data_IF_495704184798
#
_entry.id   IF_495704184798
#
_cell.length_a   1.000
_cell.length_b   1.000
_cell.length_c   1.000
_cell.angle_alpha   90.00
_cell.angle_beta   90.00
_cell.angle_gamma   90.00
#
_symmetry.space_group_name_H-M   'P 1'
#
loop_
_entity.id
_entity.type
_entity.pdbx_description
1 polymer ?
#
# COMPACT_ATOMS: atom_id res chain seq x y z
N UNK A 1 -3.44 -6.50 -12.08
CA UNK A 1 -1.85 -7.34 -11.87
C UNK A 1 -0.62 -6.74 -11.98
N UNK A 2 -0.36 -5.91 -12.86
CA UNK A 2 1.31 -5.03 -12.81
C UNK A 2 1.50 -4.77 -11.43
N UNK A 3 0.36 -3.66 -10.94
CA UNK A 3 0.46 -2.79 -9.96
C UNK A 3 0.92 -4.24 -8.24
N UNK A 4 -0.04 -4.85 -7.91
CA UNK A 4 -0.29 -6.10 -7.51
C UNK A 4 0.86 -7.23 -7.48
N UNK A 5 1.49 -7.31 -8.38
CA UNK A 5 2.72 -8.12 -8.56
C UNK A 5 4.09 -7.13 -8.11
N UNK A 6 4.14 -6.37 -8.77
CA UNK A 6 5.11 -5.25 -8.00
C UNK A 6 5.13 -5.08 -6.29
N UNK A 7 3.96 -4.91 -6.09
CA UNK A 7 3.71 -5.17 -4.51
C UNK A 7 4.10 -5.97 -3.62
N UNK A 8 3.33 -7.65 -4.21
CA UNK A 8 3.85 -8.96 -4.28
C UNK A 8 5.52 -8.80 -4.40
N UNK A 9 5.98 -8.64 -5.03
CA UNK A 9 7.65 -9.37 -5.67
C UNK A 9 8.44 -8.34 -4.02
N UNK A 10 7.93 -6.94 -4.42
CA UNK A 10 8.17 -6.31 -3.36
C UNK A 10 8.14 -7.00 -1.50
N UNK A 11 7.13 -7.16 -1.13
CA UNK A 11 6.69 -7.40 0.33
C UNK A 11 7.52 -9.18 0.27
N UNK A 12 7.85 -9.81 -0.86
CA UNK A 12 8.59 -11.29 -0.90
C UNK A 12 10.07 -10.29 -0.37
N UNK A 13 10.42 -9.75 -1.66
CA UNK A 13 11.63 -9.73 -1.30
C UNK A 13 12.08 -8.71 -0.29
N UNK A 14 11.49 -8.07 0.52
CA UNK A 14 11.56 -7.21 1.94
C UNK A 14 11.62 -8.64 3.23
N UNK A 15 10.87 -9.60 2.78
CA UNK A 15 10.76 -10.40 3.61
C UNK A 15 12.14 -11.30 3.73
N UNK A 16 12.35 -12.00 2.30
CA UNK A 16 13.73 -12.51 2.17
C UNK A 16 14.92 -11.86 2.48
N UNK A 17 15.18 -10.36 2.11
CA UNK A 17 16.10 -10.01 2.85
C UNK A 17 16.41 -9.53 4.47
N UNK A 18 15.15 -9.53 4.71
CA UNK A 18 15.27 -9.45 6.58
C UNK A 18 15.39 -10.93 6.95
N UNK A 19 15.29 -11.72 6.46
CA UNK A 19 15.55 -13.07 6.53
C UNK A 19 16.97 -13.22 6.76
N UNK A 20 18.16 -13.21 5.66
CA UNK A 20 19.28 -13.32 5.12
C UNK A 20 20.11 -12.38 6.56
N UNK A 21 19.68 -10.62 6.30
CA UNK A 21 20.26 -9.78 7.12
C UNK A 21 20.24 -10.57 8.59
N UNK A 22 18.62 -11.19 9.07
CA UNK A 22 18.80 -11.83 10.87
C UNK A 22 19.97 -12.71 10.48
N UNK A 23 19.99 -13.89 9.94
CA UNK A 23 20.56 -14.85 9.74
C UNK A 23 22.12 -14.67 10.02
N UNK A 24 22.48 -13.26 9.35
CA UNK A 24 24.14 -12.66 8.81
C UNK A 24 24.18 -12.38 10.77
N UNK A 25 23.10 -11.48 11.33
CA UNK A 25 23.74 -10.59 12.22
C UNK A 25 23.61 -11.57 13.38
N UNK A 26 22.72 -12.90 13.70
CA UNK A 26 22.50 -14.06 14.51
C UNK A 26 24.05 -14.57 14.93
N UNK A 27 24.61 -14.87 13.41
CA UNK A 27 25.72 -15.13 13.41
C UNK A 27 27.06 -14.78 14.18
N UNK A 28 26.78 -12.92 14.10
CA UNK A 28 27.96 -12.15 14.35
C UNK A 28 27.59 -11.88 15.57
N UNK A 29 26.82 -11.84 16.42
CA UNK A 29 26.38 -11.51 17.74
C UNK A 29 26.10 -12.83 18.72
N UNK A 30 26.52 -14.22 18.24
CA UNK A 30 26.11 -15.06 18.67
C UNK A 30 24.86 -15.48 19.31
N UNK A 31 23.69 -14.76 18.85
CA UNK A 31 21.89 -14.77 19.16
C UNK A 31 21.60 -15.91 18.16
N UNK A 32 20.46 -16.83 18.72
CA UNK A 32 19.94 -16.99 18.15
C UNK A 32 19.15 -16.61 17.05
N UNK A 33 19.19 -17.16 15.85
CA UNK A 33 18.41 -16.35 14.62
C UNK A 33 16.86 -16.24 14.48
N UNK A 34 16.00 -17.54 15.86
CA UNK A 34 14.72 -17.13 16.00
C UNK A 34 14.43 -16.49 17.22
N UNK A 35 15.27 -15.57 17.95
CA UNK A 35 15.14 -14.79 18.85
C UNK A 35 15.80 -13.28 17.91
N UNK A 36 16.30 -12.89 17.08
CA UNK A 36 16.30 -11.90 16.56
C UNK A 36 15.46 -11.88 15.91
N UNK A 37 14.62 -12.81 15.04
CA UNK A 37 13.75 -12.36 14.19
C UNK A 37 12.22 -12.58 15.20
N UNK A 38 12.32 -12.62 16.36
CA UNK A 38 11.46 -11.95 16.87
C UNK A 38 10.92 -10.71 17.44
N UNK A 39 12.01 -10.04 17.87
CA UNK A 39 12.19 -8.30 17.60
C UNK A 39 13.21 -7.93 16.82
N UNK A 40 13.54 -7.94 15.30
CA UNK A 40 15.06 -7.32 14.54
C UNK A 40 14.43 -6.09 14.64
N UNK A 41 15.88 -5.23 15.29
CA UNK A 41 16.17 -3.98 15.84
C UNK A 41 15.92 -3.22 14.64
N UNK A 42 16.16 -1.73 14.83
CA UNK A 42 16.16 -0.50 14.00
C UNK A 42 17.45 -1.15 12.48
N UNK A 43 18.99 -1.46 13.02
CA UNK A 43 19.87 -1.90 12.38
C UNK A 43 19.44 -3.05 11.20
N UNK A 44 18.76 -3.82 12.02
CA UNK A 44 18.42 -4.98 10.70
C UNK A 44 17.28 -4.37 9.95
N UNK A 45 15.88 -3.81 10.58
CA UNK A 45 14.70 -3.49 9.49
C UNK A 45 15.06 -2.32 8.55
N UNK A 46 15.99 -1.24 8.99
CA UNK A 46 15.80 -0.16 8.09
C UNK A 46 16.44 -0.42 6.86
N UNK A 47 18.18 -1.42 6.97
CA UNK A 47 18.17 -1.96 5.67
C UNK A 47 17.82 -2.62 5.39
N UNK A 48 16.90 -3.38 5.33
CA UNK A 48 16.60 -4.59 4.86
C UNK A 48 15.14 -3.91 3.84
N UNK A 49 14.31 -2.87 4.87
CA UNK A 49 13.32 -2.08 3.97
C UNK A 49 13.72 -1.01 2.87
N UNK A 50 15.14 -0.55 3.13
CA UNK A 50 15.81 0.41 2.06
C UNK A 50 15.93 -0.57 0.49
N UNK A 51 16.68 -1.69 0.91
CA UNK A 51 16.97 -2.33 -0.24
C UNK A 51 15.60 -2.89 -0.63
N UNK A 52 14.44 -3.42 -0.06
CA UNK A 52 13.22 -3.76 -0.36
C UNK A 52 12.84 -2.62 -1.46
N UNK A 53 12.74 -1.17 -0.93
CA UNK A 53 12.87 -0.02 -1.87
C UNK A 53 13.19 -0.05 -2.86
N UNK A 54 14.30 -0.12 -3.08
CA UNK A 54 15.50 -0.24 -4.37
C UNK A 54 15.31 -1.45 -5.31
N UNK A 55 14.75 -2.73 -4.69
CA UNK A 55 14.40 -3.28 -5.76
C UNK A 55 13.21 -2.93 -6.07
N UNK A 56 12.18 -2.84 -5.39
CA UNK A 56 10.62 -2.46 -5.69
C UNK A 56 10.69 -1.08 -6.72
N UNK A 57 11.54 -0.14 -6.73
CA UNK A 57 11.94 0.88 -7.84
C UNK A 57 12.78 0.12 -9.16
N UNK A 58 13.61 -0.58 -9.21
CA UNK A 58 14.07 -1.38 -10.03
C UNK A 58 13.14 -2.71 -10.86
N UNK A 59 12.35 -2.65 -10.04
CA UNK A 59 10.86 -3.37 -11.22
C UNK A 59 10.09 -2.84 -11.31
N UNK A 60 9.61 -1.22 -10.50
CA UNK A 60 8.46 -0.48 -11.35
C UNK A 60 9.63 0.40 -12.70
N UNK A 61 10.80 0.20 -13.05
CA UNK A 61 12.16 0.72 -14.15
C UNK A 61 11.50 -0.15 -15.08
N UNK A 62 11.83 -1.29 -14.64
CA UNK A 62 11.80 -2.37 -16.05
C UNK A 62 10.51 -2.95 -16.29
N UNK A 63 10.02 -2.76 -15.52
CA UNK A 63 7.91 -2.64 -16.24
C UNK A 63 7.53 -1.77 -16.79
N UNK A 64 7.92 -0.78 -16.30
CA UNK A 64 7.64 0.71 -17.04
C UNK A 64 8.99 0.92 -18.79
N UNK A 65 9.43 0.54 -18.53
CA UNK A 65 10.60 0.66 -20.04
C UNK A 65 10.04 -0.45 -20.74
N UNK A 66 9.72 -1.40 -20.27
CA UNK A 66 9.13 -3.09 -21.03
C UNK A 66 7.98 -2.45 -21.86
N UNK A 67 6.73 -2.09 -20.78
CA UNK A 67 5.79 -1.44 -21.80
C UNK A 67 5.15 -0.25 -21.93
N UNK A 68 6.33 0.63 -21.93
CA UNK A 68 6.03 2.09 -22.02
C UNK A 68 6.81 2.64 -23.59
N UNK A 69 5.49 3.25 -23.92
CA UNK A 69 6.35 4.22 -25.54
C UNK A 69 6.88 5.27 -25.22
N UNK A 70 7.37 5.69 -23.37
CA UNK A 70 7.73 7.03 -22.77
C UNK A 70 8.58 6.47 -22.03
N UNK A 71 9.99 7.64 -21.57
CA UNK A 71 11.13 7.78 -20.92
C UNK A 71 10.33 7.62 -19.39
N UNK A 72 10.59 6.45 -18.47
CA UNK A 72 10.58 6.09 -16.90
C UNK A 72 10.39 7.43 -16.36
N UNK A 73 10.80 8.47 -16.95
CA UNK A 73 10.64 9.95 -15.97
C UNK A 73 9.84 10.49 -15.76
N UNK A 74 9.18 10.62 -17.41
CA UNK A 74 8.40 11.15 -17.87
C UNK A 74 6.53 10.40 -17.85
N UNK A 75 7.28 9.23 -17.43
CA UNK A 75 5.76 8.25 -17.65
C UNK A 75 5.23 8.48 -15.74
N UNK A 76 6.16 8.54 -15.06
CA UNK A 76 5.85 8.28 -13.51
C UNK A 76 5.66 10.28 -12.68
N UNK A 77 6.07 10.84 -14.11
CA UNK A 77 5.66 12.66 -13.88
C UNK A 77 6.77 13.19 -13.13
N UNK A 78 7.89 12.83 -13.32
CA UNK A 78 8.84 13.62 -12.57
C UNK A 78 9.31 15.04 -13.32
N UNK A 79 9.01 15.82 -12.83
CA UNK A 79 8.73 17.50 -13.41
C UNK A 79 9.10 18.29 -11.86
N UNK A 80 10.12 18.90 -11.93
CA UNK A 80 10.11 19.91 -10.82
C UNK A 80 9.58 21.41 -10.31
N UNK A 81 9.15 21.43 -9.65
CA UNK A 81 8.16 22.93 -9.89
C UNK A 81 9.44 24.09 -10.34
N UNK A 82 9.03 25.12 -11.17
CA UNK A 82 9.86 25.84 -11.59
C UNK A 82 10.32 27.28 -10.63
N UNK A 83 11.62 27.70 -10.40
CA UNK A 83 12.12 28.92 -10.19
C UNK A 83 11.99 28.38 -8.20
N UNK A 84 11.68 29.51 -7.05
CA UNK A 84 11.64 29.03 -6.08
C UNK A 84 10.29 28.31 -5.66
N UNK A 85 9.44 27.83 -6.41
CA UNK A 85 8.69 26.95 -5.88
C UNK A 85 8.47 25.68 -5.45
N UNK A 86 9.85 24.99 -5.42
CA UNK A 86 9.93 24.09 -4.27
C UNK A 86 9.99 24.37 -2.92
N UNK A 87 10.34 25.21 -2.33
CA UNK A 87 10.61 26.04 -1.08
C UNK A 87 9.15 26.22 -0.53
N UNK A 88 8.11 26.45 -1.66
CA UNK A 88 6.57 26.74 -1.14
C UNK A 88 5.94 25.13 -1.08
N UNK A 89 6.70 23.87 -1.49
CA UNK A 89 6.19 23.02 -1.56
C UNK A 89 6.96 22.53 -0.18
N UNK A 90 8.31 22.76 0.27
CA UNK A 90 8.15 21.52 1.62
C UNK A 90 8.15 22.79 2.85
N UNK A 91 7.58 23.99 2.72
CA UNK A 91 7.26 25.09 3.69
C UNK A 91 5.84 24.80 3.96
N UNK A 92 4.86 24.00 2.54
CA UNK A 92 3.48 23.88 2.87
C UNK A 92 3.43 22.33 3.44
N UNK A 93 4.98 21.42 3.14
CA UNK A 93 5.08 20.28 4.09
C UNK A 93 4.90 20.62 5.64
N UNK A 94 5.84 21.68 6.25
CA UNK A 94 6.56 21.55 7.36
C UNK A 94 4.96 22.07 7.92
N UNK A 95 4.08 23.10 7.17
CA UNK A 95 2.43 23.71 8.04
C UNK A 95 1.58 22.29 8.17
N UNK A 96 1.39 21.73 7.08
CA UNK A 96 1.18 20.24 7.01
C UNK A 96 1.75 19.56 8.54
N UNK A 97 2.65 19.53 8.89
CA UNK A 97 3.18 18.79 10.29
C UNK A 97 2.08 19.45 11.54
N UNK A 98 2.77 20.69 11.23
CA UNK A 98 1.85 21.40 12.72
C UNK A 98 0.70 21.53 12.63
N UNK A 99 -0.24 21.57 11.36
CA UNK A 99 -1.35 21.97 11.46
C UNK A 99 -2.48 20.20 11.76
N UNK A 100 -1.75 19.04 11.27
CA UNK A 100 -2.07 17.69 11.42
C UNK A 100 -1.63 17.20 12.79
N UNK A 101 -0.59 17.41 13.06
CA UNK A 101 -0.30 17.90 14.69
C UNK A 101 -1.55 18.05 16.04
N UNK A 102 -1.74 19.81 15.80
CA UNK A 102 -2.97 20.08 16.59
C UNK A 102 -3.88 19.04 16.46
N UNK A 103 -4.90 19.01 14.96
CA UNK A 103 -5.66 18.22 14.58
C UNK A 103 -5.60 16.66 16.11
N UNK A 104 -4.55 16.15 15.78
CA UNK A 104 -4.17 15.14 16.22
C UNK A 104 -4.57 15.22 17.85
N UNK A 105 -4.72 15.74 18.50
CA UNK A 105 -4.47 16.30 20.25
C UNK A 105 -6.61 15.76 20.22
N UNK A 106 -7.13 15.94 19.37
CA UNK A 106 -8.40 15.72 19.01
C UNK A 106 -8.49 14.11 19.30
N UNK A 107 -7.63 12.92 18.94
CA UNK A 107 -7.80 11.57 18.73
C UNK A 107 -6.97 10.93 19.21
N UNK A 108 -7.46 9.77 20.03
CA UNK A 108 -6.99 9.13 20.67
C UNK A 108 -5.71 8.39 20.53
N UNK A 109 -4.91 8.69 21.00
CA UNK A 109 -3.47 8.72 20.62
C UNK A 109 -3.07 7.14 21.44
N UNK A 110 -2.90 5.99 21.10
CA UNK A 110 -1.61 5.79 22.31
C UNK A 110 -0.44 5.72 22.65
N UNK A 111 -0.19 5.70 23.90
CA UNK A 111 0.81 6.43 24.24
C UNK A 111 2.24 5.70 24.11
N UNK A 112 2.11 4.42 23.52
CA UNK A 112 3.20 4.07 22.74
C UNK A 112 2.84 3.06 21.43
N UNK A 113 3.28 3.20 20.74
CA UNK A 113 3.31 2.65 19.18
C UNK A 113 4.70 1.75 18.97
N UNK A 114 4.22 0.60 18.07
CA UNK A 114 5.63 -0.23 17.83
C UNK A 114 6.56 0.50 16.86
N UNK A 115 6.15 1.63 16.50
CA UNK A 115 7.18 2.28 15.41
C UNK A 115 8.20 3.06 16.93
N UNK A 116 7.74 3.03 17.99
CA UNK A 116 8.18 3.93 19.05
C UNK A 116 9.59 2.61 19.59
N UNK A 117 9.83 1.60 19.47
CA UNK A 117 10.86 0.48 18.85
C UNK A 117 12.39 0.81 18.19
N UNK A 118 11.95 1.68 17.22
CA UNK A 118 12.91 2.25 16.19
C UNK A 118 14.07 3.41 16.85
N UNK A 119 13.20 3.77 18.36
CA UNK A 119 13.71 5.29 19.07
C UNK A 119 14.17 4.97 20.26
N UNK A 120 14.66 3.54 20.62
CA UNK A 120 15.24 3.50 21.87
C UNK A 120 16.79 3.77 22.03
N UNK A 121 17.49 3.78 21.24
CA UNK A 121 18.65 3.79 20.90
C UNK A 121 19.14 5.52 20.07
N UNK A 122 19.85 5.97 20.12
CA UNK A 122 20.74 7.04 19.27
C UNK A 122 20.82 6.81 17.80
N UNK A 123 21.81 5.59 17.37
CA UNK A 123 21.68 5.21 16.23
C UNK A 123 20.47 4.95 15.79
N UNK A 124 19.21 3.99 15.84
CA UNK A 124 18.29 3.93 15.13
C UNK A 124 17.11 5.07 15.00
N UNK A 125 17.38 6.42 15.82
CA UNK A 125 16.87 7.54 15.74
C UNK A 125 17.01 8.06 14.48
N UNK A 126 18.76 8.37 14.34
CA UNK A 126 19.41 8.74 12.87
C UNK A 126 18.94 8.12 12.37
N UNK A 127 18.97 6.52 11.79
CA UNK A 127 18.64 5.76 11.09
C UNK A 127 17.18 6.03 10.65
N UNK A 128 16.54 5.91 11.56
CA UNK A 128 15.04 6.43 10.95
C UNK A 128 14.51 7.96 10.29
N UNK A 129 15.36 9.00 10.89
CA UNK A 129 15.55 9.93 10.61
C UNK A 129 16.03 10.41 9.07
N UNK A 130 16.95 9.44 8.60
CA UNK A 130 17.30 9.65 7.70
C UNK A 130 16.66 8.48 6.42
N UNK A 131 16.21 7.60 7.02
CA UNK A 131 15.10 6.28 6.02
C UNK A 131 14.28 7.65 5.65
N UNK A 132 12.95 8.12 7.05
CA UNK A 132 11.51 8.25 7.01
C UNK A 132 11.81 10.01 5.79
N UNK A 133 13.14 11.06 6.19
CA UNK A 133 13.13 11.92 5.46
C UNK A 133 13.62 11.79 3.86
N UNK A 134 14.94 11.07 3.51
CA UNK A 134 15.31 10.92 2.25
C UNK A 134 14.76 9.93 1.73
N UNK A 135 14.78 8.62 2.47
CA UNK A 135 14.76 7.46 1.56
C UNK A 135 12.74 6.83 1.16
N UNK A 136 12.39 6.96 2.03
CA UNK A 136 11.09 6.38 2.23
C UNK A 136 10.18 7.54 1.49
N UNK A 137 10.12 8.54 1.60
CA UNK A 137 9.44 9.49 0.44
C UNK A 137 9.56 9.43 -0.94
N UNK A 138 10.62 9.24 -0.95
CA UNK A 138 11.24 8.44 -3.11
C UNK A 138 10.81 7.81 -3.31
N UNK A 139 10.35 6.76 -2.67
CA UNK A 139 10.13 5.03 -2.70
C UNK A 139 8.61 5.48 -2.86
N UNK A 140 7.86 5.75 -1.67
CA UNK A 140 6.19 5.74 -1.68
C UNK A 140 5.78 6.93 -2.17
N UNK A 141 6.30 8.05 -2.87
CA UNK A 141 5.90 9.06 -3.84
C UNK A 141 5.85 8.19 -4.98
N UNK A 142 7.09 7.56 -6.00
CA UNK A 142 6.55 6.75 -6.78
C UNK A 142 5.87 5.67 -6.87
N UNK A 143 5.96 5.00 -5.51
CA UNK A 143 4.81 3.71 -5.84
C UNK A 143 3.31 4.10 -5.84
N UNK A 144 3.36 4.82 -5.31
CA UNK A 144 1.53 5.74 -4.98
C UNK A 144 1.37 6.59 -6.06
N UNK A 145 2.11 7.78 -5.86
CA UNK A 145 1.65 8.48 -6.52
C UNK A 145 2.37 8.66 -8.41
N UNK A 146 2.84 7.97 -8.84
CA UNK A 146 4.07 7.65 -9.91
C UNK A 146 3.14 6.25 -10.76
N UNK A 147 3.09 5.53 -9.80
CA UNK A 147 2.27 3.65 -10.32
C UNK A 147 1.39 3.59 -9.93
N UNK A 148 0.61 3.40 -8.72
CA UNK A 148 -1.04 3.08 -8.44
C UNK A 148 -1.74 3.72 -8.52
N UNK A 149 -1.53 5.44 -8.45
CA UNK A 149 -2.80 6.34 -8.86
C UNK A 149 -3.20 6.76 -10.35
N UNK A 150 -2.24 6.83 -11.13
CA UNK A 150 -2.90 6.53 -12.47
C UNK A 150 -3.19 5.54 -13.07
N UNK A 151 -2.78 3.99 -12.32
CA UNK A 151 -3.37 2.81 -12.93
C UNK A 151 -4.68 2.99 -12.32
N UNK A 152 -5.51 3.47 -10.90
CA UNK A 152 -6.52 3.17 -10.39
C UNK A 152 -7.29 4.13 -10.62
N UNK A 153 -7.05 5.51 -10.99
CA UNK A 153 -8.06 6.42 -11.90
C UNK A 153 -8.28 6.18 -13.43
N UNK A 154 -7.04 5.56 -13.79
CA UNK A 154 -7.61 5.06 -15.51
C UNK A 154 -8.89 3.91 -15.56
N UNK A 155 -8.28 2.68 -14.40
CA UNK A 155 -9.18 1.65 -13.90
C UNK A 155 -10.73 2.17 -13.77
N UNK A 156 -10.96 3.28 -12.86
CA UNK A 156 -11.78 3.25 -12.42
C UNK A 156 -12.66 4.10 -12.85
N UNK A 157 -12.17 5.35 -14.09
CA UNK A 157 -12.68 5.70 -15.28
C UNK A 157 -13.73 4.91 -15.76
N UNK A 158 -12.80 4.07 -16.49
CA UNK A 158 -13.35 2.89 -17.62
C UNK A 158 -14.24 2.09 -17.04
N UNK A 159 -14.13 1.47 -15.72
CA UNK A 159 -15.34 0.79 -14.85
C UNK A 159 -16.37 1.31 -14.98
N UNK A 160 -17.00 3.28 -14.55
CA UNK A 160 -17.65 3.78 -14.76
C UNK A 160 -18.25 3.95 -16.04
N UNK A 161 -17.60 4.20 -17.30
CA UNK A 161 -17.86 3.85 -18.77
C UNK A 161 -18.36 2.91 -19.05
N UNK A 162 -18.33 1.54 -18.39
CA UNK A 162 -18.56 0.49 -18.95
C UNK A 162 -19.54 -0.21 -18.12
N UNK A 163 -20.73 -0.28 -18.28
CA UNK A 163 -22.07 -0.78 -17.57
C UNK A 163 -21.64 -2.40 -17.36
N UNK A 164 -21.08 -2.64 -18.52
CA UNK A 164 -21.25 -4.73 -18.42
C UNK A 164 -19.75 -4.28 -17.81
N UNK A 165 -18.85 -4.26 -17.61
CA UNK A 165 -18.11 -4.83 -17.00
C UNK A 165 -18.11 -4.41 -14.99
N UNK A 166 -19.05 -2.93 -15.23
CA UNK A 166 -19.69 -3.10 -13.49
C UNK A 166 -20.35 -3.94 -13.26
N UNK A 167 -21.39 -4.75 -14.21
CA UNK A 167 -22.23 -5.70 -13.61
C UNK A 167 -20.98 -7.02 -13.74
N UNK A 168 -20.35 -7.12 -14.76
CA UNK A 168 -18.95 -8.45 -14.29
C UNK A 168 -18.71 -8.39 -12.67
N UNK A 169 -18.34 -7.44 -12.49
CA UNK A 169 -17.85 -7.24 -10.71
C UNK A 169 -18.67 -7.46 -10.11
N UNK A 170 -19.95 -6.69 -10.12
CA UNK A 170 -21.08 -7.14 -9.20
C UNK A 170 -21.33 -8.94 -8.80
N UNK A 171 -21.28 -9.48 -9.59
CA UNK A 171 -21.01 -11.29 -9.89
C UNK A 171 -19.90 -11.69 -9.21
N UNK A 172 -19.09 -11.13 -9.84
CA UNK A 172 -17.85 -11.42 -9.08
C UNK A 172 -17.85 -11.45 -7.35
N UNK A 173 -18.25 -10.13 -6.61
CA UNK A 173 -18.36 -9.75 -5.27
C UNK A 173 -19.34 -10.96 -4.88
N UNK A 174 -20.96 -10.86 -5.80
CA UNK A 174 -21.68 -12.27 -4.90
C UNK A 174 -21.13 -13.45 -4.93
N UNK A 175 -20.06 -13.76 -5.99
CA UNK A 175 -19.54 -15.07 -5.75
C UNK A 175 -18.31 -14.91 -4.67
N UNK A 176 -17.75 -14.05 -4.89
CA UNK A 176 -16.67 -14.14 -3.36
C UNK A 176 -17.30 -14.33 -1.84
N UNK A 177 -18.20 -13.24 -1.78
CA UNK A 177 -19.52 -13.25 -0.59
C UNK A 177 -19.47 -15.12 -0.14
N UNK A 178 -20.21 -15.59 -1.44
CA UNK A 178 -20.88 -16.78 -0.97
C UNK A 178 -19.74 -17.50 -1.06
N UNK A 179 -18.46 -17.61 -1.64
CA UNK A 179 -17.48 -18.18 -1.21
C UNK A 179 -17.06 -18.16 -0.26
N UNK A 180 -16.41 -17.10 0.41
CA UNK A 180 -16.27 -16.27 1.84
C UNK A 180 -16.63 -16.77 2.93
N UNK A 181 -18.42 -17.48 3.10
CA UNK A 181 -19.04 -17.91 3.91
C UNK A 181 -18.94 -19.33 3.83
N UNK A 182 -18.90 -20.37 2.75
CA UNK A 182 -18.79 -21.41 2.73
C UNK A 182 -17.51 -21.24 3.36
N UNK A 183 -16.01 -21.12 2.97
CA UNK A 183 -14.77 -21.18 3.47
C UNK A 183 -14.78 -20.96 5.22
N UNK A 184 -15.10 -20.04 5.58
CA UNK A 184 -15.28 -19.23 6.55
C UNK A 184 -16.05 -20.52 7.99
N UNK A 185 -17.18 -21.39 7.39
CA UNK A 185 -17.44 -22.63 7.86
C UNK A 185 -16.89 -23.91 7.81
N UNK A 186 -15.90 -24.05 7.21
CA UNK A 186 -14.90 -25.00 7.14
C UNK A 186 -14.00 -25.25 8.37
N UNK A 187 -13.17 -26.22 8.72
CA UNK A 187 -12.21 -26.89 9.29
C UNK A 187 -10.84 -26.05 8.56
N UNK A 188 -10.17 -25.41 8.93
CA UNK A 188 -8.62 -25.17 8.26
C UNK A 188 -8.62 -26.00 7.35
N UNK A 189 -8.26 -27.57 7.53
CA UNK A 189 -7.49 -28.59 7.10
C UNK A 189 -8.41 -28.70 5.74
N UNK A 190 -9.48 -28.24 5.76
CA UNK A 190 -10.75 -28.40 4.56
C UNK A 190 -10.87 -27.00 3.61
N UNK A 191 -10.85 -26.13 3.99
CA UNK A 191 -10.94 -25.08 3.92
C UNK A 191 -9.17 -24.39 2.29
N UNK A 192 -7.98 -25.09 3.51
CA UNK A 192 -6.79 -25.71 1.75
C UNK A 192 -6.81 -26.31 1.20
N UNK A 193 -7.48 -27.67 1.68
CA UNK A 193 -7.80 -28.65 0.45
C UNK A 193 -8.99 -28.18 -0.01
N UNK A 194 -9.62 -27.54 -0.17
CA UNK A 194 -10.68 -27.17 -1.33
C UNK A 194 -10.03 -25.79 -2.08
N UNK A 195 -9.67 -25.05 -1.85
CA UNK A 195 -8.67 -24.11 -2.17
C UNK A 195 -7.35 -24.46 -2.99
N UNK A 196 -6.81 -25.31 -2.51
CA UNK A 196 -5.85 -26.12 -3.63
C UNK A 196 -6.98 -26.78 -4.86
N UNK A 197 -7.42 -27.54 -4.90
CA UNK A 197 -8.43 -28.16 -6.04
C UNK A 197 -8.95 -27.10 -6.92
N UNK A 198 -9.69 -26.37 -6.11
CA UNK A 198 -9.96 -25.23 -7.08
C UNK A 198 -9.03 -24.72 -7.71
N UNK A 199 -7.78 -24.16 -7.33
CA UNK A 199 -6.25 -23.83 -7.85
C UNK A 199 -6.15 -24.58 -9.50
N UNK A 200 -5.71 -25.88 -8.69
CA UNK A 200 -5.65 -27.42 -9.53
C UNK A 200 -6.42 -27.22 -10.82
N UNK A 201 -7.90 -27.51 -10.32
CA UNK A 201 -8.89 -27.41 -11.52
C UNK A 201 -8.70 -26.62 -12.50
N UNK A 202 -8.85 -25.40 -11.72
CA UNK A 202 -8.56 -24.04 -12.97
C UNK A 202 -7.18 -23.70 -13.60
N UNK A 203 -6.16 -24.41 -13.10
CA UNK A 203 -4.92 -24.36 -13.44
C UNK A 203 -5.21 -25.10 -14.62
N UNK A 204 -5.63 -26.69 -14.08
CA UNK A 204 -5.28 -28.02 -15.60
C UNK A 204 -6.51 -27.42 -16.94
N UNK A 205 -8.06 -26.58 -16.36
CA UNK A 205 -8.34 -25.88 -17.57
C UNK A 205 -7.73 -25.08 -18.70
N UNK A 206 -7.14 -23.88 -17.83
CA UNK A 206 -6.33 -22.72 -18.69
C UNK A 206 -5.31 -23.67 -19.36
N UNK A 207 -4.45 -24.94 -18.44
CA UNK A 207 -3.49 -25.35 -19.80
C UNK A 207 -4.06 -26.24 -21.00
N UNK A 208 -4.79 -26.76 -20.41
CA UNK A 208 -5.78 -27.18 -21.54
C UNK A 208 -6.58 -27.11 -22.97
N UNK A 209 -6.57 -25.42 -22.04
CA UNK A 209 -6.83 -24.55 -23.48
C UNK A 209 -6.23 -23.57 -24.16
N UNK A 210 -5.43 -23.88 -23.60
CA UNK A 210 -3.80 -23.11 -24.01
C UNK A 210 -3.14 -24.18 -25.11
N UNK A 211 -3.36 -25.49 -24.81
CA UNK A 211 -2.48 -26.87 -25.09
C UNK A 211 -4.07 -27.01 -26.95
N UNK A 212 -5.00 -26.29 -26.43
CA UNK A 212 -5.78 -26.55 -27.50
C UNK A 212 -5.62 -25.64 -28.27
N UNK A 213 -5.07 -24.08 -27.93
CA UNK A 213 -5.54 -22.95 -28.18
C UNK A 213 -3.86 -22.63 -29.15
N UNK A 214 -2.68 -23.25 -28.77
CA UNK A 214 -1.74 -22.87 -29.11
C UNK A 214 -1.36 -21.56 -28.85
N UNK A 215 -1.95 -20.75 -28.01
CA UNK A 215 -1.91 -19.35 -27.50
C UNK A 215 -1.04 -19.53 -25.43
N UNK A 216 -0.64 -18.81 -25.81
CA UNK A 216 0.06 -19.02 -24.27
C UNK A 216 -0.58 -18.22 -22.91
N UNK A 217 -1.53 -18.50 -22.42
CA UNK A 217 -2.34 -18.37 -21.33
C UNK A 217 -2.02 -17.39 -20.90
N UNK A 218 -3.60 -16.27 -20.78
CA UNK A 218 -2.59 -14.70 -19.90
C UNK A 218 -2.73 -15.17 -18.54
N UNK A 219 -1.77 -14.76 -17.97
CA UNK A 219 -1.73 -15.34 -16.88
C UNK A 219 -2.68 -14.20 -15.56
N UNK A 220 -3.70 -13.57 -16.34
CA UNK A 220 -5.38 -12.96 -15.92
C UNK A 220 -6.52 -14.03 -16.13
N UNK A 221 -5.53 -15.25 -16.63
CA UNK A 221 -6.88 -16.35 -16.69
C UNK A 221 -6.93 -17.28 -15.19
N UNK A 222 -5.77 -17.04 -14.77
CA UNK A 222 -5.60 -17.47 -12.74
C UNK A 222 -6.41 -16.41 -12.09
N UNK A 223 -6.03 -15.25 -12.55
CA UNK A 223 -6.60 -14.59 -11.56
C UNK A 223 -7.61 -15.03 -9.97
N UNK A 224 -8.86 -14.98 -10.90
CA UNK A 224 -10.17 -15.70 -10.55
C UNK A 224 -9.70 -17.04 -9.34
N UNK A 225 -9.01 -17.78 -9.68
CA UNK A 225 -8.07 -19.12 -8.84
C UNK A 225 -7.63 -18.30 -7.51
N UNK A 226 -7.04 -17.25 -7.99
CA UNK A 226 -5.65 -17.14 -7.11
C UNK A 226 -6.94 -16.16 -6.01
N UNK A 227 -7.87 -15.63 -5.97
CA UNK A 227 -8.54 -14.59 -5.52
C UNK A 227 -9.32 -15.54 -4.70
N UNK A 228 -10.10 -16.37 -5.38
CA UNK A 228 -10.96 -17.50 -4.48
C UNK A 228 -9.85 -18.27 -3.01
N UNK A 229 -8.20 -18.62 -3.57
CA UNK A 229 -7.96 -19.22 -2.89
C UNK A 229 -7.24 -17.90 -1.46
N UNK A 230 -6.94 -16.85 -2.03
CA UNK A 230 -6.94 -15.59 -1.24
C UNK A 230 -7.65 -15.53 0.08
N UNK A 231 -8.65 -14.98 -0.66
CA UNK A 231 -10.09 -14.96 -0.05
C UNK A 231 -10.66 -15.98 1.09
N UNK A 232 -10.38 -17.50 0.72
CA UNK A 232 -10.64 -18.25 0.82
C UNK A 232 -9.69 -18.38 2.57
N UNK A 233 -8.52 -18.31 2.50
CA UNK A 233 -7.61 -18.23 3.25
C UNK A 233 -7.54 -16.82 3.96
N UNK A 234 -7.99 -15.97 3.74
CA UNK A 234 -8.15 -14.96 4.52
C UNK A 234 -9.63 -14.86 5.26
N UNK A 235 -10.75 -15.40 4.75
CA UNK A 235 -11.84 -15.64 5.29
C UNK A 235 -11.78 -16.34 6.67
N UNK A 236 -10.82 -17.46 6.69
CA UNK A 236 -10.84 -18.15 7.76
C UNK A 236 -9.69 -17.79 8.93
N UNK A 237 -8.78 -17.09 8.33
CA UNK A 237 -7.94 -16.16 9.22
C UNK A 237 -8.48 -15.26 10.01
N UNK A 238 -9.95 -14.96 10.14
CA UNK A 238 -10.40 -13.42 10.59
C UNK A 238 -11.85 -14.36 11.57
N UNK A 239 -12.16 -13.31 12.55
CA UNK A 239 -13.17 -13.80 13.32
C UNK A 239 -14.39 -13.64 12.59
N UNK A 240 -15.61 -13.99 13.32
CA UNK A 240 -16.73 -14.30 12.79
C UNK A 240 -17.28 -13.19 12.17
N UNK A 241 -17.13 -11.85 13.70
CA UNK A 241 -17.59 -10.32 13.85
C UNK A 241 -16.84 -9.89 12.69
N UNK A 242 -16.00 -9.80 12.25
CA UNK A 242 -15.39 -8.95 11.25
C UNK A 242 -15.26 -9.52 9.75
N UNK A 243 -15.34 -11.18 9.66
CA UNK A 243 -16.09 -11.78 8.26
C UNK A 243 -17.44 -11.43 8.58
N UNK A 244 -18.27 -11.11 8.90
CA UNK A 244 -19.73 -10.33 8.92
C UNK A 244 -20.05 -9.31 8.43
N UNK A 245 -18.89 -8.34 8.87
CA UNK A 245 -18.79 -6.86 8.74
C UNK A 245 -18.06 -7.26 7.05
N UNK A 246 -17.45 -7.36 6.51
CA UNK A 246 -16.59 -7.90 5.78
C UNK A 246 -17.34 -8.31 4.59
N UNK A 247 -18.30 -9.03 4.46
CA UNK A 247 -19.26 -10.08 3.35
C UNK A 247 -20.32 -8.95 3.48
N UNK A 248 -20.83 -8.25 4.66
CA UNK A 248 -21.94 -7.65 4.52
C UNK A 248 -21.50 -6.21 3.37
N UNK A 249 -20.37 -5.70 3.50
CA UNK A 249 -19.97 -4.48 3.33
C UNK A 249 -19.62 -4.71 1.84
N UNK A 250 -19.73 -6.26 1.34
CA UNK A 250 -19.21 -6.20 -0.11
C UNK A 250 -20.15 -6.51 -0.75
N UNK A 251 -21.95 -7.11 0.06
CA UNK A 251 -22.94 -7.44 -0.82
C UNK A 251 -23.92 -6.06 -0.76
N UNK A 252 -23.51 -5.21 -0.14
CA UNK A 252 -23.95 -3.43 -0.14
C UNK A 252 -23.04 -3.13 -1.58
N UNK A 253 -21.84 -2.95 -1.45
CA UNK A 253 -21.09 -2.78 -2.50
C UNK A 253 -21.76 -3.16 -4.25
N UNK A 254 -21.71 -4.55 -4.14
CA UNK A 254 -22.38 -5.14 -5.01
C UNK A 254 -23.78 -4.76 -6.02
N UNK A 255 -24.70 -4.37 -4.26
CA UNK A 255 -25.89 -3.97 -4.52
C UNK A 255 -25.41 -2.55 -5.18
N UNK A 256 -25.06 -1.95 -4.58
CA UNK A 256 -25.03 0.04 -5.42
C UNK A 256 -24.31 -0.59 -6.96
N UNK A 257 -23.33 -1.14 -6.59
CA UNK A 257 -22.70 -0.71 -8.27
C UNK A 257 -24.18 -1.66 -9.35
N UNK A 258 -24.47 -2.53 -8.93
CA UNK A 258 -25.55 -3.21 -9.13
C UNK A 258 -26.65 -2.03 -9.91
N UNK A 259 -27.07 -1.42 -8.93
CA UNK A 259 -28.22 -0.55 -9.66
C UNK A 259 -27.15 0.31 -10.17
N UNK A 260 -25.90 1.18 -9.97
CA UNK A 260 -25.51 2.07 -10.77
C UNK A 260 -25.45 1.26 -12.21
N UNK A 261 -24.77 -0.18 -12.64
CA UNK A 261 -25.16 -0.75 -13.86
C UNK A 261 -26.29 -0.43 -14.59
N UNK A 262 -27.47 -0.60 -13.70
CA UNK A 262 -28.62 -0.07 -14.70
C UNK A 262 -28.90 1.04 -14.99
N UNK A 263 -28.20 2.31 -14.90
CA UNK A 263 -28.25 3.42 -15.08
C UNK A 263 -27.65 3.33 -16.17
N UNK A 264 -28.36 4.54 -17.74
CA UNK A 264 -27.86 5.15 -18.64
C UNK A 264 -26.22 5.44 -18.47
N UNK A 265 -25.23 4.94 -19.31
CA UNK A 265 -23.56 5.34 -19.09
C UNK A 265 -23.68 6.92 -18.83
N UNK A 266 -23.02 6.80 -17.70
CA UNK A 266 -22.85 8.76 -17.34
C UNK A 266 -22.16 9.09 -18.53
N UNK A 267 -22.47 10.81 -18.74
CA UNK A 267 -21.77 11.38 -19.38
C UNK A 267 -20.10 11.39 -19.02
N UNK A 268 -19.22 11.26 -20.07
CA UNK A 268 -18.01 11.05 -19.67
C UNK A 268 -17.11 11.91 -18.72
N UNK A 269 -17.34 13.57 -18.86
CA UNK A 269 -16.96 14.08 -17.80
C UNK A 269 -17.66 13.84 -16.06
N UNK A 270 -18.57 13.34 -15.82
CA UNK A 270 -19.08 12.59 -14.87
C UNK A 270 -18.36 11.53 -14.47
N UNK A 271 -18.06 10.21 -15.40
CA UNK A 271 -17.37 9.29 -14.86
C UNK A 271 -16.13 9.48 -14.73
N UNK A 272 -15.51 10.45 -15.27
CA UNK A 272 -13.97 11.01 -15.32
C UNK A 272 -14.21 11.40 -13.83
N UNK A 273 -14.47 12.66 -13.07
CA UNK A 273 -14.55 12.90 -11.74
C UNK A 273 -14.66 12.36 -10.93
N UNK A 274 -15.92 11.30 -10.90
CA UNK A 274 -16.07 10.31 -10.19
C UNK A 274 -14.65 8.99 -9.72
N UNK A 275 -14.20 8.75 -10.91
CA UNK A 275 -13.29 7.74 -11.36
C UNK A 275 -11.95 8.32 -10.44
N UNK A 276 -12.01 9.25 -10.76
CA UNK A 276 -10.49 9.91 -10.27
C UNK A 276 -10.71 10.87 -8.73
N UNK A 277 -12.01 11.08 -8.11
CA UNK A 277 -12.31 10.96 -7.05
C UNK A 277 -11.88 9.68 -6.06
N UNK A 278 -12.71 8.72 -6.23
CA UNK A 278 -12.69 7.26 -5.96
C UNK A 278 -10.95 7.01 -5.99
N UNK A 279 -9.91 7.37 -7.28
CA UNK A 279 -8.73 6.89 -7.01
C UNK A 279 -7.51 7.75 -6.30
N UNK A 280 -7.99 8.81 -5.68
CA UNK A 280 -7.39 9.60 -4.48
C UNK A 280 -7.82 8.93 -3.59
N UNK A 281 -9.16 8.77 -2.89
CA UNK A 281 -9.37 8.00 -1.84
C UNK A 281 -8.60 6.81 -1.44
N UNK A 282 -8.66 5.94 -2.43
CA UNK A 282 -7.84 4.40 -3.00
C UNK A 282 -6.60 4.76 -2.45
N UNK A 283 -6.23 5.65 -3.20
CA UNK A 283 -4.48 5.60 -3.02
C UNK A 283 -4.12 5.98 -1.56
N UNK A 284 -5.05 7.17 -1.13
CA UNK A 284 -4.79 7.69 0.25
C UNK A 284 -4.39 6.63 1.16
N UNK A 285 -5.78 5.68 1.15
CA UNK A 285 -6.00 4.53 1.97
C UNK A 285 -4.68 3.79 1.75
N UNK A 286 -4.76 3.56 0.61
CA UNK A 286 -3.53 1.80 0.80
C UNK A 286 -2.42 2.78 1.21
N UNK A 287 -1.72 3.79 1.01
CA UNK A 287 -0.80 4.69 1.28
C UNK A 287 -1.06 4.40 3.14
N UNK A 288 -2.26 5.13 3.82
CA UNK A 288 -2.15 4.69 5.00
C UNK A 288 -1.67 3.48 5.82
N UNK A 289 -2.47 2.36 5.04
CA UNK A 289 -2.40 0.71 5.23
C UNK A 289 -1.22 0.59 5.67
N UNK A 290 -0.23 0.75 4.48
CA UNK A 290 0.86 0.05 4.73
C UNK A 290 2.01 0.33 5.99
N UNK A 291 1.02 1.60 6.74
CA UNK A 291 2.09 1.71 7.98
C UNK A 291 1.00 1.13 9.18
N UNK A 292 -0.22 0.48 8.71
CA UNK A 292 -0.98 -0.46 9.83
C UNK A 292 -0.19 -0.65 10.81
N UNK A 293 0.47 -1.72 10.57
CA UNK A 293 1.82 -2.68 11.63
C UNK A 293 2.12 -2.05 12.37
N UNK A 294 3.14 -0.98 11.48
CA UNK A 294 4.18 0.15 12.54
C UNK A 294 3.72 1.14 13.58
N UNK A 295 1.80 1.04 13.31
CA UNK A 295 1.39 2.30 14.11
C UNK A 295 0.28 1.42 15.29
N UNK A 296 0.82 -0.26 15.23
CA UNK A 296 -0.17 -1.06 15.99
C UNK A 296 -1.63 -0.95 15.88
N UNK A 297 -1.76 -0.95 14.77
CA UNK A 297 -3.47 -0.96 14.03
C UNK A 297 -4.38 0.36 14.70
N UNK A 298 -3.35 1.49 15.48
CA UNK A 298 -4.72 2.75 15.90
C UNK A 298 -4.75 3.95 14.47
N UNK A 299 -6.24 3.40 14.70
CA UNK A 299 -7.10 4.25 13.95
C UNK A 299 -6.76 5.73 13.74
N UNK A 300 -6.25 6.48 15.15
CA UNK A 300 -5.89 7.69 15.06
C UNK A 300 -4.97 8.27 14.34
N UNK A 301 -3.94 7.78 14.75
CA UNK A 301 -2.29 7.89 13.54
C UNK A 301 -2.69 7.30 12.38
N UNK A 302 -3.64 6.58 11.82
CA UNK A 302 -4.11 6.18 10.74
C UNK A 302 -4.82 7.11 9.63
N UNK A 303 -5.55 7.91 10.56
CA UNK A 303 -6.54 8.66 9.88
C UNK A 303 -6.14 9.82 9.52
N UNK A 304 -4.66 10.51 10.47
CA UNK A 304 -3.42 11.25 10.01
C UNK A 304 -2.79 11.35 9.06
N UNK A 305 -2.30 9.62 8.77
CA UNK A 305 -1.30 9.18 7.88
C UNK A 305 -2.37 9.25 6.23
N UNK A 306 -3.73 8.91 6.44
CA UNK A 306 -4.95 9.46 5.71
C UNK A 306 -4.75 10.23 4.79
N UNK A 307 -5.16 11.00 6.17
CA UNK A 307 -5.31 12.90 5.25
C UNK A 307 -3.99 13.22 5.14
N UNK A 308 -2.88 13.02 5.08
CA UNK A 308 -1.08 12.99 4.81
C UNK A 308 -1.52 12.69 3.18
N UNK A 309 -1.93 11.66 3.26
CA UNK A 309 -1.86 10.55 1.49
C UNK A 309 -2.92 11.46 0.83
N UNK A 310 -3.81 12.07 1.20
CA UNK A 310 -5.02 12.78 0.67
C UNK A 310 -3.83 14.09 -0.21
N UNK A 311 -3.78 14.93 1.02
CA UNK A 311 -2.58 16.42 0.40
C UNK A 311 -1.73 15.80 -0.80
N UNK A 312 -0.98 14.77 -0.41
CA UNK A 312 0.64 14.10 -1.44
C UNK A 312 -0.84 14.10 -2.97
N UNK A 313 -1.40 13.16 -2.51
CA UNK A 313 -2.15 12.59 -4.03
C UNK A 313 -3.18 13.71 -4.57
N UNK A 314 -3.61 14.67 -3.88
CA UNK A 314 -4.17 15.91 -4.71
C UNK A 314 -3.40 16.85 -5.39
N UNK A 315 -2.30 17.09 -4.64
CA UNK A 315 -0.77 17.57 -5.28
C UNK A 315 -0.64 16.86 -6.35
N UNK A 316 -0.55 15.20 -6.68
CA UNK A 316 -0.40 14.79 -7.72
C UNK A 316 -1.21 14.90 -8.67
N UNK A 317 -2.51 14.97 -8.53
CA UNK A 317 -3.47 15.15 -9.68
C UNK A 317 -3.51 16.75 -10.51
N UNK A 318 -3.14 17.79 -9.64
CA UNK A 318 -3.52 19.03 -9.82
C UNK A 318 -2.01 19.20 -10.46
N UNK A 319 -0.99 19.29 -9.81
CA UNK A 319 0.35 19.39 -10.85
C UNK A 319 0.63 18.36 -12.00
N UNK A 320 -0.14 17.24 -12.02
CA UNK A 320 0.63 16.62 -12.82
C UNK A 320 1.84 15.95 -12.20
N UNK A 321 2.09 15.77 -11.32
CA UNK A 321 4.00 15.91 -11.06
C UNK A 321 4.11 15.06 -9.40
N UNK A 322 4.90 14.34 -9.75
CA UNK A 322 5.23 13.37 -8.46
C UNK A 322 6.28 14.20 -7.21
N UNK A 323 6.94 15.19 -8.11
CA UNK A 323 7.85 16.34 -7.42
C UNK A 323 7.56 17.20 -6.27
N UNK A 324 6.45 17.59 -6.75
CA UNK A 324 5.59 18.27 -5.16
C UNK A 324 5.28 17.62 -4.23
N UNK A 325 4.43 16.79 -4.85
CA UNK A 325 4.06 15.59 -3.52
C UNK A 325 5.47 15.40 -2.19
N UNK A 326 6.50 14.71 -3.66
CA UNK A 326 7.86 14.65 -2.40
C UNK A 326 8.24 15.77 -2.19
N UNK A 327 8.06 16.62 -2.17
CA UNK A 327 8.61 18.25 -1.57
C UNK A 327 7.98 18.07 -0.35
N UNK A 328 6.42 18.31 -0.35
CA UNK A 328 5.44 18.05 0.62
C UNK A 328 5.85 17.11 1.92
N UNK A 329 6.38 15.93 1.35
CA UNK A 329 6.69 14.70 2.15
C UNK A 329 7.45 15.24 2.94
N UNK A 330 8.76 15.13 1.86
CA UNK A 330 10.17 15.80 2.63
C UNK A 330 9.58 16.86 3.73
N UNK A 331 9.11 17.95 3.46
CA UNK A 331 9.10 19.10 4.08
C UNK A 331 8.20 18.20 5.36
N UNK A 332 6.86 17.87 5.51
CA UNK A 332 6.04 17.31 6.49
C UNK A 332 7.31 16.39 7.59
N UNK A 333 7.95 14.94 6.85
CA UNK A 333 8.73 14.24 7.80
C UNK A 333 9.61 15.60 8.50
N UNK A 334 11.13 15.76 8.03
CA UNK A 334 11.66 16.84 8.12
C UNK A 334 11.45 17.89 9.37
N UNK A 335 10.01 18.59 9.49
CA UNK A 335 9.46 19.28 10.75
C UNK A 335 8.98 17.84 11.73
N UNK A 336 8.45 16.88 11.74
CA UNK A 336 8.30 15.93 12.80
C UNK A 336 9.63 15.29 13.31
N UNK A 337 10.82 15.18 12.73
CA UNK A 337 11.82 14.67 12.86
C UNK A 337 12.79 15.87 13.61
N UNK A 338 12.81 16.95 13.36
CA UNK A 338 13.25 18.36 13.33
C UNK A 338 13.09 18.90 14.83
N UNK A 339 11.76 18.34 15.38
CA UNK A 339 10.70 18.64 16.34
C UNK A 339 11.25 17.73 17.59
N UNK A 340 11.42 16.50 17.20
CA UNK A 340 11.99 15.11 17.63
C UNK A 340 13.35 15.55 17.84
N UNK A 341 14.43 16.04 17.40
CA UNK A 341 15.72 15.89 17.36
C UNK A 341 15.98 17.34 18.13
N UNK A 342 15.06 18.13 17.91
CA UNK A 342 15.18 19.34 19.24
C UNK A 342 14.89 18.90 20.41
N UNK A 343 13.31 18.31 20.48
CA UNK A 343 12.90 18.25 22.04
C UNK A 343 13.98 17.11 22.55
N UNK A 344 14.37 16.00 22.33
CA UNK A 344 15.31 14.83 22.60
C UNK A 344 16.80 15.40 22.53
N UNK A 345 17.34 16.79 22.62
CA UNK A 345 18.79 17.24 22.51
C UNK A 345 19.46 16.41 21.55
N UNK A 346 19.21 16.28 20.30
CA UNK A 346 19.78 15.57 19.37
C UNK A 346 20.20 14.22 19.61
N UNK A 347 19.09 13.68 20.01
CA UNK A 347 18.79 11.92 20.22
C UNK A 347 19.68 11.67 21.58
N UNK A 348 20.19 12.38 22.59
CA UNK A 348 20.53 12.23 23.41
C UNK A 348 19.24 11.79 24.78
N UNK A 349 18.63 12.52 24.92
CA UNK A 349 17.77 12.58 25.81
C UNK A 349 15.90 11.66 25.18
N UNK A 350 16.33 10.62 24.49
CA UNK A 350 15.52 9.60 24.44
C UNK A 350 14.33 9.26 25.24
N UNK A 351 14.19 9.59 26.44
CA UNK A 351 13.18 9.57 27.49
C UNK A 351 12.16 10.67 27.19
N UNK A 352 12.73 11.92 26.74
CA UNK A 352 11.85 13.33 26.32
C UNK A 352 10.55 12.91 25.67
N UNK A 353 10.55 11.62 24.67
CA UNK A 353 9.62 11.22 23.49
C UNK A 353 8.40 11.06 23.88
N UNK A 354 7.92 10.83 25.20
CA UNK A 354 6.83 10.27 26.09
C UNK A 354 6.38 11.06 27.08
N UNK A 355 6.77 12.29 27.30
CA UNK A 355 6.49 13.54 27.82
C UNK A 355 5.58 14.54 27.55
#
# INVERSE_FOLDING_TARGET
>A
MIVGLVLVAALFLFSSISFVIVLHSSASHGMSAAELGKNPGPLVIVPAMTLAYLAMLVAMYGLVTRHGQRPFWQTVGWRWPGNLGWLGFLTAGAFLAVALGEISRLLPIPKSLPMDKFFQNRQGAYLMMIFGVAIAPVAEEMLFRGFLYPVLDRWLQRLFMTPRQLRRGCVWILIMAAWGYLEHRLPLAWSVLLAVVVFLVIGALVAAQSLKSGERPSGLVMLPAATTVAWGLAAGAISAHVFAIATTLLLVLAALLGVFSMAPAPETSLAGRWGRFLAVLATSFAFAMVHSEQLGQAWGPLLVLFMVGLVLTITRVVTRSVTPGLLIHVGYNLMLFGVLYIGTDHFRHLERMTQ
#
